data_IF_996754415922
#
_entry.id   IF_996754415922
#
_cell.length_a   1.000
_cell.length_b   1.000
_cell.length_c   1.000
_cell.angle_alpha   90.00
_cell.angle_beta   90.00
_cell.angle_gamma   90.00
#
_symmetry.space_group_name_H-M   'P 1'
#
loop_
_entity.id
_entity.type
_entity.pdbx_description
1 polymer ?
#
# COMPACT_ATOMS: atom_id res chain seq x y z
N UNK A 1 3.30 8.06 16.29
CA UNK A 1 4.49 8.65 15.33
C UNK A 1 2.88 8.68 14.23
N UNK A 2 1.49 8.39 14.25
CA UNK A 2 0.48 8.45 13.51
C UNK A 2 0.03 7.59 12.36
N UNK A 3 1.25 6.82 12.10
CA UNK A 3 1.19 5.61 11.57
C UNK A 3 0.59 4.39 12.29
N UNK A 4 -1.58 3.81 11.40
CA UNK A 4 -2.14 3.03 11.76
C UNK A 4 -1.27 1.52 11.73
N UNK A 5 -1.49 0.90 12.29
CA UNK A 5 -1.27 -0.52 11.84
C UNK A 5 -2.51 -1.48 12.41
N UNK A 6 -2.84 -2.77 11.76
CA UNK A 6 -4.29 -3.81 12.16
C UNK A 6 -3.76 -4.88 10.89
N UNK A 7 -4.08 -6.41 11.68
CA UNK A 7 -4.58 -7.05 11.15
C UNK A 7 -6.16 -7.24 11.26
N UNK A 8 -6.49 -8.20 9.69
CA UNK A 8 -7.29 -8.59 9.32
C UNK A 8 -7.44 -9.89 9.22
N UNK A 9 -8.45 -10.77 9.57
CA UNK A 9 -8.42 -12.31 9.19
C UNK A 9 -9.27 -12.83 8.57
N UNK A 10 -9.03 -13.60 7.29
CA UNK A 10 -9.66 -13.98 6.40
C UNK A 10 -9.18 -15.51 5.89
N UNK A 11 -9.63 -16.23 6.01
CA UNK A 11 -9.59 -17.64 4.87
C UNK A 11 -9.88 -17.79 3.63
N UNK A 12 -10.10 -17.08 3.14
CA UNK A 12 -10.51 -17.46 1.38
C UNK A 12 -9.05 -16.82 0.62
N UNK A 13 -8.76 -18.14 -0.08
CA UNK A 13 -7.81 -18.14 -1.24
C UNK A 13 -8.01 -17.73 -2.37
N UNK A 14 -7.80 -16.80 -2.83
CA UNK A 14 -8.36 -16.23 -4.15
C UNK A 14 -7.70 -16.44 -5.68
N UNK A 15 -8.26 -16.80 -6.60
CA UNK A 15 -7.88 -17.23 -8.17
C UNK A 15 -7.14 -15.93 -8.15
N UNK A 16 -6.17 -16.13 -9.10
CA UNK A 16 -5.76 -15.12 -10.29
C UNK A 16 -6.81 -14.05 -10.89
N UNK A 17 -7.34 -14.43 -10.70
CA UNK A 17 -8.90 -13.81 -12.25
C UNK A 17 -10.44 -13.79 -11.00
N UNK A 18 -9.92 -13.51 -9.70
CA UNK A 18 -10.76 -12.99 -8.67
C UNK A 18 -10.90 -11.89 -8.83
N UNK A 19 -12.72 -10.82 -9.44
CA UNK A 19 -12.80 -9.82 -9.38
C UNK A 19 -12.78 -9.05 -7.76
N UNK A 20 -12.39 -7.97 -8.41
CA UNK A 20 -12.30 -6.88 -7.40
C UNK A 20 -13.59 -6.78 -6.79
N UNK A 21 -14.79 -7.00 -7.26
CA UNK A 21 -16.04 -7.50 -6.26
C UNK A 21 -16.09 -8.33 -5.31
N UNK A 22 -15.16 -9.61 -5.82
CA UNK A 22 -15.26 -11.04 -4.85
C UNK A 22 -14.47 -10.69 -4.17
N UNK A 23 -13.14 -9.56 -4.01
CA UNK A 23 -12.29 -9.75 -3.36
C UNK A 23 -12.96 -8.59 -2.04
N UNK A 24 -13.48 -7.57 -2.39
CA UNK A 24 -14.06 -6.98 -1.77
C UNK A 24 -15.08 -7.31 -0.43
N UNK A 25 -15.79 -8.34 -1.16
CA UNK A 25 -17.09 -8.80 -0.56
C UNK A 25 -16.53 -9.89 0.43
N UNK A 26 -15.65 -10.65 0.56
CA UNK A 26 -15.25 -11.39 1.29
C UNK A 26 -14.15 -10.94 2.46
N UNK A 27 -13.67 -9.81 2.40
CA UNK A 27 -13.49 -8.82 3.77
C UNK A 27 -14.51 -7.71 3.69
N UNK A 28 -16.22 -7.91 3.64
CA UNK A 28 -16.66 -6.73 4.00
C UNK A 28 -16.98 -7.03 5.34
N UNK A 29 -16.79 -8.10 6.05
CA UNK A 29 -17.18 -8.42 7.70
C UNK A 29 -16.49 -7.13 8.67
N UNK A 30 -15.00 -7.12 7.99
CA UNK A 30 -14.07 -5.80 8.78
C UNK A 30 -13.99 -4.44 7.48
N UNK A 31 -14.01 -4.49 6.38
CA UNK A 31 -14.23 -3.41 5.42
C UNK A 31 -15.43 -2.55 5.82
N UNK A 32 -16.15 -2.83 5.77
CA UNK A 32 -17.44 -2.23 6.04
C UNK A 32 -17.67 -1.77 7.37
N UNK A 33 -17.46 -1.67 8.63
CA UNK A 33 -17.44 -1.06 9.70
C UNK A 33 -16.05 -0.16 9.74
N UNK A 34 -15.05 -0.73 9.05
CA UNK A 34 -13.43 0.32 9.07
C UNK A 34 -14.13 1.77 8.16
N UNK A 35 -14.36 1.27 7.28
CA UNK A 35 -15.11 2.56 6.16
C UNK A 35 -16.13 3.16 6.95
N UNK A 36 -16.84 2.84 7.70
CA UNK A 36 -17.96 3.65 7.91
C UNK A 36 -17.28 4.57 9.08
N UNK A 37 -16.72 3.70 10.57
CA UNK A 37 -15.86 4.45 11.09
C UNK A 37 -15.35 5.67 10.88
N UNK A 38 -14.61 5.81 10.20
CA UNK A 38 -13.48 6.68 9.16
C UNK A 38 -14.19 7.33 8.34
N UNK A 39 -15.12 7.38 7.96
CA UNK A 39 -15.78 8.27 7.05
C UNK A 39 -15.47 8.05 5.39
N UNK A 40 -14.97 6.63 5.13
CA UNK A 40 -14.09 6.33 3.85
C UNK A 40 -15.16 6.34 2.82
N UNK A 41 -15.64 6.31 1.66
CA UNK A 41 -16.57 6.65 1.23
C UNK A 41 -16.12 5.21 -0.71
N UNK A 42 -14.67 5.10 -1.02
CA UNK A 42 -14.55 4.56 -1.89
C UNK A 42 -13.47 3.50 -1.40
N UNK A 43 -13.60 2.56 -2.48
CA UNK A 43 -12.57 1.23 -1.90
C UNK A 43 -12.52 0.47 -3.28
N UNK A 44 -10.80 0.31 -3.94
CA UNK A 44 -10.36 -0.27 -4.77
C UNK A 44 -9.56 -1.52 -4.70
N UNK A 45 -9.47 -2.75 -5.60
CA UNK A 45 -8.58 -3.84 -5.62
C UNK A 45 -7.03 -3.28 -6.43
N UNK A 46 -5.69 -3.11 -5.72
CA UNK A 46 -5.03 -3.08 -6.88
C UNK A 46 -4.18 -4.36 -7.02
N UNK A 47 -3.32 -4.74 -8.32
CA UNK A 47 -2.68 -5.78 -8.38
C UNK A 47 -1.56 -6.19 -9.31
N UNK A 48 -0.42 -6.09 -8.76
CA UNK A 48 0.67 -5.99 -9.33
C UNK A 48 1.67 -7.54 -9.06
N UNK A 49 1.97 -7.67 -10.59
CA UNK A 49 2.91 -8.94 -10.52
C UNK A 49 4.05 -8.88 -11.34
N UNK A 50 5.03 -10.01 -11.53
CA UNK A 50 6.11 -10.24 -12.71
C UNK A 50 5.73 -9.71 -13.98
N UNK A 51 4.40 -9.91 -14.25
CA UNK A 51 3.86 -9.89 -15.65
C UNK A 51 2.82 -8.24 -15.90
N UNK A 52 2.90 -7.28 -15.18
CA UNK A 52 2.09 -6.08 -15.01
C UNK A 52 2.83 -5.43 -15.74
N UNK A 53 2.27 -5.54 -17.27
CA UNK A 53 2.87 -4.06 -18.31
C UNK A 53 3.57 -2.81 -17.68
N UNK A 54 4.68 -2.28 -17.99
CA UNK A 54 5.33 -1.20 -17.93
C UNK A 54 5.51 -1.15 -16.31
N UNK A 55 6.03 -2.59 -15.93
CA UNK A 55 6.01 -2.29 -14.40
C UNK A 55 7.21 -1.85 -13.64
N UNK A 56 8.16 -1.52 -14.60
CA UNK A 56 9.58 -0.63 -14.03
C UNK A 56 9.19 0.63 -14.07
N UNK A 57 8.23 1.33 -14.87
CA UNK A 57 7.40 2.71 -14.50
C UNK A 57 6.63 2.93 -13.83
N UNK A 58 5.61 2.32 -13.22
CA UNK A 58 5.23 2.16 -11.90
C UNK A 58 6.13 2.32 -10.68
N UNK A 59 6.78 0.97 -11.00
CA UNK A 59 7.62 1.10 -9.51
C UNK A 59 8.64 1.78 -9.26
N UNK A 60 8.88 3.04 -10.43
CA UNK A 60 9.76 4.46 -10.11
C UNK A 60 8.69 5.42 -9.80
N UNK A 61 7.19 5.30 -10.18
CA UNK A 61 6.51 6.16 -9.44
C UNK A 61 6.28 5.88 -7.66
N UNK A 62 6.30 4.40 -7.69
CA UNK A 62 5.89 4.26 -6.18
C UNK A 62 7.36 4.30 -5.10
N UNK A 63 8.48 3.89 -6.20
CA UNK A 63 10.10 4.38 -5.07
C UNK A 63 10.16 6.11 -5.19
N UNK A 64 9.45 7.19 -5.54
CA UNK A 64 9.33 8.31 -5.66
C UNK A 64 8.85 9.05 -4.18
N UNK A 65 9.32 9.56 -3.35
CA UNK A 65 8.91 9.91 -1.84
C UNK A 65 8.17 10.68 -2.51
N UNK A 66 6.68 10.66 -1.85
CA UNK A 66 5.81 11.97 -2.21
C UNK A 66 4.65 11.78 -0.69
N UNK A 67 3.62 12.69 -0.80
CA UNK A 67 2.79 13.08 0.46
C UNK A 67 1.15 12.31 -0.80
N UNK A 68 0.45 12.32 0.05
CA UNK A 68 -0.68 12.33 -0.54
C UNK A 68 -1.62 13.59 0.39
N UNK A 69 -3.11 13.94 0.10
CA UNK A 69 -3.88 15.11 0.61
C UNK A 69 -4.57 14.79 1.29
N UNK A 70 -4.91 13.16 1.52
CA UNK A 70 -5.90 12.39 2.39
C UNK A 70 -5.21 11.07 2.96
N UNK A 71 -5.84 10.80 3.97
CA UNK A 71 -4.95 9.25 4.76
C UNK A 71 -4.87 8.07 3.29
N UNK A 72 -3.77 7.72 3.37
CA UNK A 72 -4.01 6.47 2.32
C UNK A 72 -3.68 5.14 3.37
N UNK A 73 -4.83 4.43 2.84
CA UNK A 73 -4.99 3.19 3.52
C UNK A 73 -5.04 2.04 2.76
N UNK A 74 -4.32 0.89 3.15
CA UNK A 74 -4.24 -0.62 2.58
C UNK A 74 -4.10 -1.82 3.05
N UNK A 75 -4.90 -2.62 2.49
CA UNK A 75 -4.96 -4.22 3.18
C UNK A 75 -4.41 -4.71 2.09
N UNK A 76 -3.63 -5.72 2.70
CA UNK A 76 -2.93 -6.58 1.96
C UNK A 76 -3.44 -7.85 1.65
N UNK A 77 -4.01 -8.15 0.59
CA UNK A 77 -5.07 -9.42 0.20
C UNK A 77 -4.03 -11.00 -0.15
N UNK A 78 -2.48 -9.95 -0.74
CA UNK A 78 -1.32 -10.89 -0.55
C UNK A 78 -0.48 -10.73 -1.33
N UNK A 79 0.25 -11.41 -1.15
CA UNK A 79 1.98 -10.63 -1.58
C UNK A 79 2.53 -10.10 -0.46
N UNK A 80 2.94 -9.32 -0.84
CA UNK A 80 4.16 -8.24 0.00
C UNK A 80 4.71 -6.95 -0.47
N UNK A 81 4.87 -5.89 0.22
CA UNK A 81 5.20 -4.86 0.17
C UNK A 81 5.63 -4.01 1.07
N UNK A 82 6.86 -2.91 0.77
CA UNK A 82 8.08 -2.36 1.68
C UNK A 82 7.42 -1.08 1.76
N UNK A 83 7.29 -0.21 2.83
CA UNK A 83 6.60 1.23 2.86
C UNK A 83 7.86 1.48 3.53
N UNK A 84 8.29 2.62 3.26
CA UNK A 84 9.39 3.56 3.77
C UNK A 84 8.35 5.28 4.41
N UNK A 85 9.07 5.29 5.58
CA UNK A 85 8.18 6.58 5.98
C UNK A 85 9.57 7.72 6.34
N UNK A 86 9.61 8.74 6.05
CA UNK A 86 10.39 10.37 6.61
C UNK A 86 9.29 11.04 7.25
N UNK A 87 9.36 10.97 8.75
CA UNK A 87 8.39 11.62 9.54
C UNK A 87 9.93 12.61 10.05
N UNK A 88 9.23 13.70 10.17
CA UNK A 88 9.94 15.32 10.89
C UNK A 88 10.27 14.15 12.35
N UNK A 89 12.09 14.75 12.35
CA UNK A 89 12.49 14.58 13.64
C UNK A 89 12.70 12.62 14.43
N UNK A 90 12.43 11.71 12.96
CA UNK A 90 12.68 10.55 13.63
C UNK A 90 13.69 9.96 12.34
N UNK A 91 14.40 8.96 12.34
CA UNK A 91 15.21 7.94 11.17
C UNK A 91 14.00 7.68 10.32
N UNK A 92 14.65 7.63 8.98
CA UNK A 92 13.97 7.06 7.61
C UNK A 92 14.03 5.34 8.41
N UNK A 93 12.65 5.08 8.17
CA UNK A 93 12.50 3.60 8.78
C UNK A 93 11.43 2.85 7.54
N UNK A 94 11.18 1.39 7.46
CA UNK A 94 10.61 0.52 6.86
C UNK A 94 9.27 -0.45 8.18
N UNK A 95 8.56 -0.53 6.80
CA UNK A 95 7.74 -1.90 7.43
C UNK A 95 7.35 -2.50 6.38
N UNK A 96 7.32 -3.83 6.46
CA UNK A 96 7.11 -4.81 5.81
C UNK A 96 6.03 -4.99 5.87
N UNK A 97 4.64 -4.94 4.57
CA UNK A 97 3.46 -5.49 4.67
C UNK A 97 2.93 -6.58 4.29
N UNK A 98 2.18 -7.35 4.52
CA UNK A 98 2.09 -8.84 3.95
C UNK A 98 0.68 -9.00 4.16
N UNK A 99 0.55 -10.39 3.31
CA UNK A 99 -0.71 -10.61 3.95
C UNK A 99 -1.64 -10.59 4.98
N UNK A 100 -2.58 -10.22 5.20
CA UNK A 100 -3.37 -9.96 6.73
C UNK A 100 -2.93 -8.46 7.21
N UNK A 101 -1.83 -7.69 6.73
CA UNK A 101 -1.84 -6.24 7.37
C UNK A 101 -2.49 -5.37 6.51
N UNK A 102 -3.01 -4.28 7.20
CA UNK A 102 -3.33 -3.15 7.66
C UNK A 102 -2.76 -1.99 8.11
N UNK A 103 -2.43 -1.30 6.92
CA UNK A 103 -2.00 0.14 7.42
C UNK A 103 -2.23 1.19 6.55
N UNK A 104 -2.58 2.28 7.50
CA UNK A 104 -3.15 3.96 7.49
C UNK A 104 -1.59 4.41 7.33
N UNK A 105 -1.64 5.43 6.47
CA UNK A 105 -0.32 6.50 6.55
C UNK A 105 -1.59 7.99 6.42
N UNK A 106 -1.36 9.02 7.59
CA UNK A 106 -2.01 10.01 7.70
C UNK A 106 -1.71 10.66 6.36
N UNK A 107 -2.44 11.81 5.98
CA UNK A 107 -2.68 12.92 5.26
C UNK A 107 -1.21 13.85 5.41
N UNK A 108 -0.32 14.04 4.54
CA UNK A 108 0.71 14.92 4.68
C UNK A 108 1.83 13.98 5.08
N UNK A 109 2.25 12.72 5.20
CA UNK A 109 3.03 11.70 5.44
C UNK A 109 4.24 11.50 4.43
N UNK A 110 5.40 11.73 4.38
CA UNK A 110 6.63 11.55 3.64
C UNK A 110 7.01 10.10 3.45
N UNK A 111 6.28 9.56 2.00
CA UNK A 111 6.49 8.05 2.31
C UNK A 111 6.94 7.45 0.77
N UNK A 112 7.22 6.68 0.55
CA UNK A 112 7.63 6.06 -0.72
C UNK A 112 6.95 4.30 -0.23
N UNK A 113 6.95 3.56 -1.80
CA UNK A 113 6.59 2.32 -1.10
C UNK A 113 7.62 1.04 -2.53
N UNK A 114 8.28 0.02 -2.53
CA UNK A 114 8.50 -0.58 -2.63
C UNK A 114 8.08 -1.99 -2.59
N UNK A 115 7.36 -2.82 -4.02
CA UNK A 115 6.66 -3.84 -4.07
C UNK A 115 7.84 -5.13 -5.01
N UNK A 116 9.16 -4.57 -4.89
CA UNK A 116 9.92 -5.36 -4.92
C UNK A 116 10.63 -5.35 -6.94
N UNK A 117 12.11 -5.13 -7.34
CA UNK A 117 12.33 -5.12 -8.36
C UNK A 117 12.66 -6.81 -8.71
N UNK A 118 12.94 -7.76 -8.56
CA UNK A 118 12.66 -9.72 -8.54
C UNK A 118 11.19 -10.00 -8.00
N UNK A 119 10.62 -10.36 -9.17
CA UNK A 119 9.34 -11.12 -8.78
C UNK A 119 8.02 -10.66 -8.14
N UNK A 120 7.66 -9.32 -8.22
CA UNK A 120 6.92 -8.41 -7.26
C UNK A 120 5.44 -9.18 -7.34
N UNK A 121 4.53 -9.31 -6.29
CA UNK A 121 3.69 -9.71 -6.39
C UNK A 121 2.93 -8.80 -4.77
N UNK A 122 1.74 -8.09 -5.27
CA UNK A 122 0.78 -6.95 -4.30
C UNK A 122 -0.56 -7.14 -4.84
N UNK A 123 -1.15 -7.67 -4.17
CA UNK A 123 -2.49 -7.64 -3.95
C UNK A 123 -3.19 -6.78 -2.93
N UNK A 124 -3.82 -5.51 -3.17
CA UNK A 124 -4.48 -4.90 -1.85
C UNK A 124 -5.69 -3.87 -2.11
N UNK A 125 -6.29 -3.82 -1.38
CA UNK A 125 -7.44 -3.03 -1.15
C UNK A 125 -7.22 -1.57 -0.64
N UNK A 126 -7.39 -0.75 -1.28
CA UNK A 126 -7.22 0.56 -1.32
C UNK A 126 -8.14 1.41 -0.48
N UNK A 127 -8.24 2.18 0.12
CA UNK A 127 -9.49 2.76 1.19
C UNK A 127 -9.61 4.05 1.10
N UNK A 128 -10.45 4.91 0.21
CA UNK A 128 -10.17 6.76 0.68
C UNK A 128 -11.51 7.44 1.28
N UNK A 129 -11.34 8.53 1.30
CA UNK A 129 -12.69 9.31 1.81
C UNK A 129 -13.09 9.65 -0.02
N UNK A 130 -12.32 10.28 -0.67
CA UNK A 130 -12.48 10.15 -1.76
C UNK A 130 -11.35 10.16 -3.05
N UNK A 131 -11.44 10.01 -4.36
CA UNK A 131 -10.59 9.74 -5.31
C UNK A 131 -9.32 10.73 -5.66
N UNK A 132 -9.82 11.84 -4.55
CA UNK A 132 -8.30 13.08 -4.51
C UNK A 132 -6.98 12.38 -4.08
N UNK A 133 -7.37 11.59 -3.18
CA UNK A 133 -6.22 10.51 -2.38
C UNK A 133 -5.87 10.03 -3.21
N UNK A 134 -6.03 8.88 -4.36
CA UNK A 134 -5.19 8.98 -5.18
C UNK A 134 -3.76 9.48 -5.88
N UNK A 135 -3.85 10.73 -5.95
CA UNK A 135 -2.86 11.53 -6.49
C UNK A 135 -1.92 11.58 -5.71
N UNK A 136 -0.33 11.12 -5.99
CA UNK A 136 0.56 11.16 -4.92
C UNK A 136 0.78 12.84 -5.40
N UNK A 137 1.71 13.58 -4.22
CA UNK A 137 2.23 14.81 -4.68
C UNK A 137 3.87 14.39 -4.18
N UNK A 138 4.86 14.25 -5.53
CA UNK A 138 6.44 14.31 -5.45
C UNK A 138 6.74 15.35 -4.30
N UNK A 139 7.71 14.96 -3.40
CA UNK A 139 8.49 16.15 -2.39
C UNK A 139 9.76 16.59 -3.66
N UNK A 140 10.22 15.86 -4.24
CA UNK A 140 11.57 16.00 -4.97
C UNK A 140 12.74 16.02 -4.41
N UNK A 141 12.56 15.95 -3.18
CA UNK A 141 13.70 15.59 -2.22
C UNK A 141 15.01 15.07 -2.33
N UNK A 142 14.33 13.58 -3.45
CA UNK A 142 15.14 12.47 -3.77
C UNK A 142 15.49 11.58 -2.25
N UNK A 143 15.14 11.93 -1.50
CA UNK A 143 14.66 10.67 -0.35
C UNK A 143 15.28 9.33 -0.24
N UNK A 144 14.78 8.95 -0.97
CA UNK A 144 14.39 7.38 -1.25
C UNK A 144 16.17 6.80 -2.23
N UNK A 145 16.08 8.14 -2.87
CA UNK A 145 17.91 7.52 -3.54
C UNK A 145 19.23 7.37 -1.96
N UNK A 146 18.88 7.32 -0.63
CA UNK A 146 19.72 7.27 -0.03
C UNK A 146 19.45 5.36 1.00
N UNK A 147 18.36 4.97 0.20
CA UNK A 147 17.86 3.61 0.51
C UNK A 147 18.20 2.46 -0.30
N UNK A 148 18.55 3.32 -1.90
CA UNK A 148 18.15 2.53 -2.89
C UNK A 148 18.96 1.05 -2.78
N UNK A 149 20.28 0.66 -2.40
CA UNK A 149 20.81 -0.53 -2.17
C UNK A 149 20.27 -1.16 -1.29
N UNK A 150 18.99 -0.81 -0.67
CA UNK A 150 18.02 -2.12 0.62
C UNK A 150 17.13 -2.86 -0.38
N UNK A 151 17.18 -3.77 -0.21
CA UNK A 151 16.75 -5.45 -0.55
C UNK A 151 15.56 -5.68 -0.17
N UNK A 152 14.47 -5.49 -0.40
CA UNK A 152 13.23 -6.19 -0.06
C UNK A 152 13.34 -7.68 0.54
N UNK A 153 12.70 -8.25 1.57
CA UNK A 153 12.96 -9.79 1.46
C UNK A 153 11.86 -10.68 1.23
N UNK A 154 13.04 -11.43 0.30
CA UNK A 154 12.21 -12.53 -0.99
C UNK A 154 10.92 -13.24 -0.21
N UNK A 155 10.24 -13.38 -0.62
CA UNK A 155 8.91 -14.00 0.24
C UNK A 155 9.53 -15.52 -0.27
N UNK A 156 8.93 -16.74 0.52
CA UNK A 156 9.43 -17.79 0.51
C UNK A 156 8.09 -18.84 0.26
#
# INVERSE_FOLDING_TARGET
LGVYFEQWHCDVIFSDTATQEEILAAYSKDLDPFMKNGGYLTADVISIHAQTPNYEAIRAKFLAEHIHTEDEIRFFVDGQGLFWFNLEGHDVFNVLCERGDLISVPAGTKHWFDAGETNPFVKAIRIFTDMSGWTPHYTEAGTEQNFSDFKIPTRG
#
